data_IF_888759835530
#
_entry.id   IF_888759835530
#
_cell.length_a   1.000
_cell.length_b   1.000
_cell.length_c   1.000
_cell.angle_alpha   90.00
_cell.angle_beta   90.00
_cell.angle_gamma   90.00
#
_symmetry.space_group_name_H-M   'P 1'
#
loop_
_entity.id
_entity.type
_entity.pdbx_description
1 polymer ?
#
# COMPACT_ATOMS: atom_id res chain seq x y z
N UNK A 1 46.03 11.55 43.43
CA UNK A 1 44.71 11.99 42.39
C UNK A 1 45.07 11.59 41.19
N UNK A 2 44.50 10.97 40.59
CA UNK A 2 44.13 10.45 38.75
C UNK A 2 44.37 9.17 38.79
N UNK A 3 43.67 8.04 39.19
CA UNK A 3 43.89 6.94 38.44
C UNK A 3 42.82 5.80 38.28
N UNK A 4 41.59 6.99 38.44
CA UNK A 4 40.19 6.29 38.00
C UNK A 4 39.68 6.54 36.31
N UNK A 5 40.60 7.43 35.88
CA UNK A 5 40.21 7.50 34.47
C UNK A 5 41.18 6.68 33.51
N UNK A 6 42.09 5.80 34.31
CA UNK A 6 42.94 5.02 33.46
C UNK A 6 41.95 3.97 33.50
N UNK A 7 41.65 3.21 34.07
CA UNK A 7 40.38 1.75 34.61
C UNK A 7 39.42 2.50 33.68
N UNK A 8 38.84 3.40 33.60
CA UNK A 8 37.27 3.54 32.76
C UNK A 8 37.88 3.57 30.99
N UNK A 9 39.23 3.82 30.79
CA UNK A 9 39.64 4.04 29.23
C UNK A 9 39.55 2.18 28.98
N UNK A 10 40.02 1.22 29.83
CA UNK A 10 40.59 0.52 29.23
C UNK A 10 38.81 -0.43 29.25
N UNK A 11 37.80 0.14 29.38
CA UNK A 11 36.73 -1.15 29.37
C UNK A 11 36.12 -0.78 28.33
N UNK A 12 36.45 0.18 27.29
CA UNK A 12 35.89 0.53 25.87
C UNK A 12 37.20 0.33 24.73
N UNK A 13 38.18 -0.38 25.16
CA UNK A 13 38.60 -0.82 24.03
C UNK A 13 39.13 -2.03 23.83
N UNK A 14 37.75 -3.06 24.56
CA UNK A 14 37.73 -4.31 23.98
C UNK A 14 37.73 -4.96 23.08
N UNK A 15 38.55 -5.69 22.11
CA UNK A 15 38.50 -6.34 21.40
C UNK A 15 36.88 -6.56 20.85
N UNK A 16 36.63 -6.76 19.80
CA UNK A 16 35.32 -6.50 19.03
C UNK A 16 35.40 -7.89 18.12
N UNK A 17 35.16 -8.96 19.47
CA UNK A 17 34.66 -10.23 19.01
C UNK A 17 33.12 -10.51 18.67
N UNK A 18 32.65 -9.33 18.02
CA UNK A 18 31.08 -9.92 16.97
C UNK A 18 31.20 -10.42 16.45
N UNK A 19 31.92 -12.06 16.39
CA UNK A 19 31.10 -13.14 15.23
C UNK A 19 29.68 -12.69 14.47
N UNK A 20 29.49 -13.00 13.50
CA UNK A 20 27.92 -13.27 13.12
C UNK A 20 27.05 -13.49 13.93
N UNK A 21 26.23 -12.85 14.53
CA UNK A 21 25.36 -13.63 15.34
C UNK A 21 24.10 -14.37 14.41
N UNK A 22 23.63 -15.45 14.08
CA UNK A 22 22.64 -15.95 13.94
C UNK A 22 21.19 -15.44 14.38
N UNK A 23 20.22 -15.38 13.80
CA UNK A 23 19.00 -15.18 14.08
C UNK A 23 18.43 -16.05 13.14
N UNK A 24 17.03 -16.31 14.29
CA UNK A 24 15.77 -17.36 13.29
C UNK A 24 14.31 -15.90 13.63
N UNK A 25 13.47 -15.55 12.65
CA UNK A 25 12.17 -14.75 13.17
C UNK A 25 11.31 -15.00 12.48
N UNK A 26 9.99 -15.57 13.13
CA UNK A 26 9.15 -16.01 12.27
C UNK A 26 8.30 -14.92 12.17
N UNK A 27 7.87 -14.90 10.48
CA UNK A 27 6.86 -13.85 9.67
C UNK A 27 5.70 -13.86 10.41
N UNK A 28 4.23 -13.27 10.58
CA UNK A 28 3.31 -13.04 10.35
C UNK A 28 2.34 -14.12 10.01
N UNK A 29 2.96 -14.16 8.65
CA UNK A 29 2.65 -15.94 7.50
C UNK A 29 2.64 -16.79 8.50
N UNK A 30 3.75 -17.29 9.26
CA UNK A 30 4.12 -18.24 9.85
C UNK A 30 5.54 -18.69 8.89
N UNK A 31 5.92 -17.99 7.77
CA UNK A 31 7.19 -18.48 7.26
C UNK A 31 8.50 -18.14 8.25
N UNK A 32 9.45 -18.28 8.25
CA UNK A 32 10.65 -18.42 8.97
C UNK A 32 11.64 -17.74 8.77
N UNK A 33 12.44 -16.68 8.37
CA UNK A 33 13.97 -15.73 7.98
C UNK A 33 14.71 -16.33 9.16
N UNK A 34 15.87 -16.27 8.33
CA UNK A 34 16.97 -16.94 8.84
C UNK A 34 18.15 -16.14 8.62
N UNK A 35 19.29 -15.97 8.90
CA UNK A 35 20.18 -14.65 8.50
C UNK A 35 21.43 -14.46 9.82
N UNK A 36 22.50 -13.69 9.31
CA UNK A 36 23.40 -12.98 10.06
C UNK A 36 23.06 -11.57 10.63
N UNK A 37 23.11 -11.64 11.63
CA UNK A 37 22.90 -9.86 12.33
C UNK A 37 24.13 -9.09 11.97
N UNK A 38 23.92 -7.60 11.62
CA UNK A 38 24.88 -6.97 11.43
C UNK A 38 25.05 -5.94 12.63
N UNK A 39 26.25 -5.43 12.41
CA UNK A 39 26.14 -4.21 13.45
C UNK A 39 24.98 -2.95 13.39
N UNK A 40 24.46 -3.10 11.87
CA UNK A 40 23.17 -2.38 12.07
C UNK A 40 21.88 -3.02 11.79
N UNK A 41 20.92 -2.48 12.16
CA UNK A 41 19.32 -2.87 11.84
C UNK A 41 19.43 -3.30 10.47
N UNK A 42 18.87 -4.64 10.96
CA UNK A 42 18.30 -4.88 9.52
C UNK A 42 16.81 -4.50 8.68
N UNK A 43 16.40 -4.35 7.70
CA UNK A 43 14.79 -4.53 7.04
C UNK A 43 14.63 -5.30 5.83
N UNK A 44 13.78 -6.57 6.80
CA UNK A 44 13.57 -8.07 5.35
C UNK A 44 12.08 -7.65 5.21
N UNK A 45 11.93 -7.74 3.98
CA UNK A 45 10.73 -8.29 3.53
C UNK A 45 10.08 -9.51 3.14
N UNK A 46 8.85 -9.87 4.07
CA UNK A 46 8.82 -11.71 3.63
C UNK A 46 8.41 -11.62 2.14
N UNK A 47 8.90 -12.40 1.47
CA UNK A 47 8.48 -13.13 0.46
C UNK A 47 6.80 -13.47 0.05
N UNK A 48 6.65 -14.10 1.08
CA UNK A 48 5.40 -14.85 0.72
C UNK A 48 4.35 -13.39 1.15
N UNK A 49 3.96 -12.78 2.42
CA UNK A 49 2.72 -11.77 2.38
C UNK A 49 3.51 -10.64 2.26
N UNK A 50 4.86 -10.11 2.12
CA UNK A 50 4.97 -8.68 2.09
C UNK A 50 5.64 -7.76 3.37
N UNK A 51 4.80 -8.67 3.93
CA UNK A 51 5.21 -7.58 5.82
C UNK A 51 6.71 -7.59 5.96
N UNK A 52 6.93 -6.48 6.70
CA UNK A 52 8.29 -5.94 6.79
C UNK A 52 9.05 -6.73 8.40
N UNK A 53 9.64 -7.52 8.45
CA UNK A 53 10.22 -8.18 9.50
C UNK A 53 11.80 -7.39 9.94
N UNK A 54 11.59 -6.47 11.13
CA UNK A 54 12.49 -5.75 11.79
C UNK A 54 13.42 -6.64 12.17
N UNK A 55 14.93 -6.54 12.12
CA UNK A 55 16.38 -7.57 12.71
C UNK A 55 16.86 -6.74 13.40
N UNK A 56 16.98 -6.99 14.94
CA UNK A 56 17.84 -5.69 15.28
C UNK A 56 19.49 -6.53 15.42
N UNK A 57 20.04 -5.42 15.62
CA UNK A 57 21.75 -5.34 15.27
C UNK A 57 22.21 -6.47 16.54
N UNK A 58 23.53 -7.22 16.27
CA UNK A 58 23.68 -7.39 17.25
C UNK A 58 24.00 -7.26 18.51
N UNK A 59 24.09 -7.88 19.71
CA UNK A 59 24.02 -7.80 21.38
C UNK A 59 25.43 -7.12 21.02
N UNK A 60 24.69 -5.24 21.77
CA UNK A 60 26.06 -4.84 22.76
C UNK A 60 26.53 -4.82 23.69
N UNK A 61 25.77 -5.49 24.31
CA UNK A 61 25.80 -5.77 25.77
C UNK A 61 26.68 -7.04 25.82
N UNK A 62 27.77 -6.71 26.93
CA UNK A 62 28.67 -7.82 27.11
C UNK A 62 27.79 -9.05 28.05
N UNK A 63 28.13 -10.47 27.07
CA UNK A 63 27.29 -11.45 28.29
C UNK A 63 27.58 -11.50 29.65
N UNK A 64 26.32 -11.47 30.95
CA UNK A 64 26.59 -10.80 31.98
C UNK A 64 27.91 -12.38 32.37
N UNK A 65 28.76 -11.61 33.37
CA UNK A 65 29.80 -11.74 33.68
C UNK A 65 29.15 -13.11 34.72
N UNK A 66 29.67 -14.46 34.21
CA UNK A 66 29.30 -15.98 35.09
C UNK A 66 30.13 -15.34 36.71
N UNK A 67 29.07 -15.02 37.38
CA UNK A 67 29.46 -15.12 39.05
C UNK A 67 30.00 -16.60 39.50
N UNK A 68 31.65 -16.62 39.63
CA UNK A 68 31.63 -17.98 39.81
C UNK A 68 31.24 -18.31 41.36
N UNK A 69 29.98 -19.21 40.94
CA UNK A 69 29.04 -19.76 42.10
C UNK A 69 30.50 -20.34 43.11
N UNK A 70 30.44 -19.56 44.34
CA UNK A 70 30.86 -20.51 45.07
C UNK A 70 30.70 -21.97 45.67
N UNK A 71 31.58 -22.59 45.50
CA UNK A 71 30.88 -24.11 45.85
C UNK A 71 30.60 -24.22 46.75
N UNK A 72 29.24 -24.28 47.40
CA UNK A 72 28.89 -24.43 48.96
C UNK A 72 29.84 -25.06 49.26
N UNK A 73 30.63 -24.74 50.55
CA UNK A 73 31.52 -26.08 51.36
C UNK A 73 30.57 -26.65 51.91
N UNK A 74 30.66 -28.41 51.87
CA UNK A 74 29.79 -29.31 52.43
C UNK A 74 29.75 -29.56 53.34
N UNK A 75 28.78 -28.71 54.58
CA UNK A 75 28.50 -29.12 55.65
C UNK A 75 27.91 -30.75 55.45
N UNK A 76 28.29 -31.41 56.82
CA UNK A 76 27.90 -32.97 56.83
C UNK A 76 26.04 -32.82 56.99
N UNK A 77 25.20 -33.70 55.90
CA UNK A 77 24.65 -34.16 55.72
C UNK A 77 23.78 -34.70 56.79
N UNK A 78 23.11 -33.91 57.59
CA UNK A 78 22.10 -35.29 58.25
C UNK A 78 21.23 -35.55 57.81
N UNK A 79 20.70 -36.75 57.81
CA UNK A 79 19.17 -37.41 56.98
C UNK A 79 18.62 -37.13 58.11
N UNK A 80 17.24 -36.67 57.24
CA UNK A 80 15.88 -37.19 58.03
C UNK A 80 15.74 -38.63 56.92
N UNK A 81 14.80 -39.12 57.96
CA UNK A 81 14.36 -40.32 57.60
C UNK A 81 12.75 -40.36 56.77
N UNK A 82 12.65 -41.04 56.04
CA UNK A 82 11.24 -41.20 55.61
C UNK A 82 10.09 -41.04 55.22
N UNK A 83 8.98 -41.01 54.61
CA UNK A 83 8.35 -41.29 54.48
C UNK A 83 7.74 -41.78 52.74
N UNK A 84 7.36 -42.86 52.50
CA UNK A 84 6.62 -43.48 51.80
C UNK A 84 5.58 -42.93 50.78
N UNK A 85 5.49 -42.19 49.21
CA UNK A 85 4.45 -42.65 48.48
C UNK A 85 4.21 -43.29 47.46
N UNK A 86 3.45 -44.20 47.02
CA UNK A 86 3.57 -45.20 45.91
C UNK A 86 3.47 -44.29 44.53
N UNK A 87 4.10 -45.26 43.51
CA UNK A 87 4.30 -44.98 41.79
C UNK A 87 2.87 -44.92 41.43
N UNK A 88 2.28 -44.19 40.49
CA UNK A 88 1.40 -44.11 39.09
C UNK A 88 2.09 -43.67 38.01
N UNK A 89 2.68 -45.18 37.44
CA UNK A 89 3.38 -44.53 36.40
C UNK A 89 2.14 -44.74 35.19
N UNK A 90 1.68 -43.74 34.01
CA UNK A 90 0.99 -43.65 33.46
C UNK A 90 2.02 -43.74 31.77
N UNK A 91 2.22 -45.10 31.00
CA UNK A 91 3.15 -45.19 29.85
C UNK A 91 2.86 -44.11 28.67
N UNK A 92 3.77 -43.30 28.65
CA UNK A 92 3.18 -42.52 26.95
C UNK A 92 4.00 -43.35 25.99
N UNK A 93 3.19 -44.29 25.64
CA UNK A 93 3.96 -44.98 23.94
C UNK A 93 4.72 -44.12 23.24
N UNK A 94 5.56 -44.85 22.67
CA UNK A 94 6.54 -44.53 21.71
C UNK A 94 6.05 -44.96 20.31
N UNK A 95 5.90 -44.03 19.64
CA UNK A 95 5.37 -43.79 17.68
C UNK A 95 6.66 -44.27 16.72
N UNK A 96 6.58 -44.70 15.57
CA UNK A 96 7.67 -44.84 15.24
C UNK A 96 8.20 -43.77 14.21
N UNK A 97 9.78 -43.49 14.31
CA UNK A 97 10.26 -42.83 13.36
C UNK A 97 9.72 -42.85 12.16
N UNK A 98 9.31 -41.69 11.14
CA UNK A 98 9.30 -41.55 9.78
C UNK A 98 10.18 -41.77 8.88
N UNK A 99 10.78 -42.62 8.47
CA UNK A 99 11.72 -42.57 7.44
C UNK A 99 12.12 -41.96 6.48
N UNK A 100 13.24 -40.49 6.25
CA UNK A 100 13.49 -39.12 5.87
C UNK A 100 13.45 -39.74 4.12
N UNK A 101 12.50 -39.76 3.48
CA UNK A 101 12.60 -39.98 1.86
C UNK A 101 13.71 -38.47 1.46
N UNK A 102 14.10 -38.52 1.00
CA UNK A 102 15.64 -37.71 0.03
C UNK A 102 14.51 -37.31 -1.92
N UNK A 103 14.49 -36.37 -1.86
CA UNK A 103 13.40 -36.11 -2.78
C UNK A 103 14.57 -35.81 -3.76
N UNK A 104 15.63 -36.89 -4.77
CA UNK A 104 16.11 -36.63 -6.11
C UNK A 104 15.31 -35.74 -6.91
N UNK A 105 15.81 -34.14 -6.96
CA UNK A 105 15.64 -33.21 -7.99
C UNK A 105 16.65 -33.21 -8.76
N UNK A 106 16.63 -33.41 -9.95
CA UNK A 106 17.09 -32.96 -11.58
C UNK A 106 16.74 -31.70 -11.73
N UNK A 107 17.59 -30.69 -11.82
CA UNK A 107 17.13 -29.76 -12.26
C UNK A 107 18.15 -29.49 -13.83
N UNK A 108 17.18 -29.34 -14.99
CA UNK A 108 17.66 -28.89 -16.24
C UNK A 108 18.23 -27.37 -16.37
N UNK A 109 19.39 -27.57 -16.72
CA UNK A 109 20.38 -26.51 -16.53
C UNK A 109 20.41 -25.71 -18.27
N UNK A 110 19.15 -24.42 -17.93
CA UNK A 110 19.20 -24.09 -19.18
C UNK A 110 19.93 -22.41 -18.96
N UNK A 111 20.96 -22.53 -19.68
CA UNK A 111 21.60 -21.30 -19.61
C UNK A 111 21.48 -20.28 -20.78
N UNK A 112 20.69 -19.34 -20.26
CA UNK A 112 20.17 -17.83 -21.10
C UNK A 112 21.00 -16.86 -20.56
N UNK A 113 21.95 -16.21 -21.85
CA UNK A 113 22.71 -15.27 -21.84
C UNK A 113 21.90 -13.77 -22.12
N UNK A 114 21.60 -13.05 -20.84
CA UNK A 114 21.23 -12.01 -21.40
C UNK A 114 21.48 -10.87 -22.06
N UNK A 115 21.13 -10.50 -23.18
CA UNK A 115 20.81 -9.30 -24.19
C UNK A 115 21.30 -8.11 -23.51
N UNK A 116 22.80 -7.52 -24.17
CA UNK A 116 23.29 -6.11 -23.91
C UNK A 116 21.92 -5.42 -24.55
N UNK A 117 21.37 -4.56 -23.33
CA UNK A 117 20.34 -3.52 -23.84
C UNK A 117 21.60 -1.77 -23.72
N UNK A 118 21.68 -1.78 -24.62
CA UNK A 118 22.35 -0.11 -24.89
C UNK A 118 21.76 0.73 -24.06
N UNK A 119 22.43 1.57 -23.44
CA UNK A 119 21.94 2.69 -23.13
C UNK A 119 21.24 4.05 -23.57
N UNK A 120 20.08 4.05 -23.90
CA UNK A 120 19.55 5.22 -24.18
C UNK A 120 19.50 6.42 -23.19
N UNK A 121 20.15 6.96 -23.57
CA UNK A 121 20.01 8.45 -22.44
C UNK A 121 19.07 9.16 -22.73
N UNK A 122 18.01 9.45 -21.91
CA UNK A 122 16.85 10.10 -21.76
C UNK A 122 17.10 11.11 -21.23
N UNK A 123 17.35 12.64 -21.97
CA UNK A 123 17.33 13.78 -21.13
C UNK A 123 16.55 13.76 -20.25
N UNK A 124 16.92 14.27 -18.93
CA UNK A 124 15.83 14.64 -18.04
C UNK A 124 15.90 16.42 -18.23
N UNK A 125 14.42 17.19 -18.35
CA UNK A 125 14.35 18.10 -18.73
C UNK A 125 14.14 18.46 -17.21
N UNK A 126 15.11 19.13 -16.43
CA UNK A 126 14.52 20.00 -15.02
C UNK A 126 13.83 21.34 -15.03
N UNK A 127 12.77 21.22 -14.57
CA UNK A 127 12.04 22.55 -14.98
C UNK A 127 12.33 22.69 -12.76
N UNK A 128 12.92 23.82 -12.74
CA UNK A 128 12.91 24.35 -11.55
C UNK A 128 11.94 25.63 -10.84
N UNK A 129 11.52 25.40 -10.35
CA UNK A 129 10.97 26.80 -9.17
C UNK A 129 11.49 28.06 -9.12
N UNK A 130 10.97 28.56 -10.93
CA UNK A 130 11.36 30.31 -10.52
C UNK A 130 11.12 31.25 -8.77
N UNK A 131 11.43 31.35 -8.37
CA UNK A 131 11.61 32.84 -6.87
C UNK A 131 11.68 33.52 -7.68
N UNK A 132 10.07 34.34 -7.11
CA UNK A 132 9.75 35.83 -7.26
C UNK A 132 11.11 36.56 -6.74
N UNK A 133 11.85 37.06 -7.60
CA UNK A 133 12.86 38.28 -7.40
C UNK A 133 12.03 39.27 -7.22
N UNK A 134 11.87 40.38 -6.23
CA UNK A 134 11.76 42.12 -6.09
C UNK A 134 12.36 42.61 -6.69
N UNK A 135 10.99 43.58 -7.56
CA UNK A 135 11.21 44.64 -8.32
C UNK A 135 11.79 45.24 -7.92
N UNK A 136 12.76 45.91 -8.38
CA UNK A 136 14.02 46.98 -8.10
C UNK A 136 13.79 48.20 -9.20
N UNK A 137 13.35 49.29 -9.11
CA UNK A 137 13.48 50.36 -9.72
C UNK A 137 14.33 50.74 -10.35
N UNK A 138 14.67 50.71 -11.87
CA UNK A 138 15.89 50.85 -12.47
C UNK A 138 15.30 52.64 -13.03
N UNK A 139 16.48 54.15 -12.73
CA UNK A 139 16.08 54.83 -13.31
C UNK A 139 16.10 54.80 -15.07
N UNK A 140 14.99 55.60 -15.62
CA UNK A 140 14.60 55.98 -16.66
C UNK A 140 15.82 56.03 -18.17
N UNK A 141 15.90 55.30 -18.63
CA UNK A 141 16.85 55.56 -19.91
C UNK A 141 16.26 55.96 -20.96
N UNK A 142 16.91 56.68 -21.90
CA UNK A 142 15.73 57.68 -23.13
C UNK A 142 15.49 56.82 -24.23
N UNK A 143 14.53 57.03 -25.40
CA UNK A 143 13.70 56.10 -26.04
C UNK A 143 14.87 55.48 -27.18
N UNK A 144 14.66 54.15 -27.10
CA UNK A 144 15.37 53.01 -28.34
C UNK A 144 14.92 53.72 -29.70
N UNK A 145 15.74 54.09 -30.67
CA UNK A 145 15.60 53.91 -32.26
C UNK A 145 14.49 52.62 -32.17
N UNK A 146 13.72 52.55 -33.30
CA UNK A 146 12.61 51.56 -33.79
C UNK A 146 13.69 50.25 -34.21
N UNK A 147 13.70 49.19 -34.02
CA UNK A 147 14.29 48.15 -34.66
C UNK A 147 14.48 47.88 -36.00
N UNK A 148 14.44 47.90 -36.72
CA UNK A 148 14.63 47.10 -38.47
C UNK A 148 13.57 45.84 -38.46
N UNK A 149 12.55 46.21 -39.25
CA UNK A 149 11.43 45.29 -39.88
C UNK A 149 12.42 43.94 -39.88
N UNK A 150 11.94 43.07 -39.23
CA UNK A 150 12.65 41.48 -38.77
C UNK A 150 11.94 41.03 -40.12
N UNK A 151 12.79 40.08 -40.75
CA UNK A 151 11.98 39.42 -42.54
C UNK A 151 10.56 38.88 -42.05
N UNK A 152 9.14 39.00 -42.34
CA UNK A 152 8.53 38.43 -42.12
C UNK A 152 8.61 36.98 -42.63
N UNK A 153 7.78 36.44 -41.64
CA UNK A 153 8.12 35.01 -41.52
C UNK A 153 7.09 34.12 -42.58
N UNK A 154 6.56 34.92 -43.40
CA UNK A 154 6.02 34.63 -44.60
C UNK A 154 7.44 33.55 -45.96
N UNK A 155 8.26 34.44 -46.26
CA UNK A 155 8.87 34.24 -46.91
C UNK A 155 10.15 32.99 -46.71
N UNK A 156 10.46 32.64 -45.75
CA UNK A 156 11.25 31.21 -44.76
C UNK A 156 10.18 30.00 -45.24
N UNK A 157 9.09 29.96 -45.28
CA UNK A 157 8.55 28.97 -45.24
C UNK A 157 8.14 28.64 -46.71
N UNK A 158 8.83 29.52 -48.05
CA UNK A 158 8.65 28.84 -49.30
C UNK A 158 10.01 28.10 -49.76
N UNK A 159 10.57 28.08 -49.04
CA UNK A 159 11.81 27.16 -49.50
C UNK A 159 12.37 25.90 -48.72
N UNK A 160 11.43 25.99 -47.97
CA UNK A 160 10.82 24.05 -46.96
C UNK A 160 10.03 23.41 -48.24
N UNK A 161 9.04 23.91 -48.93
CA UNK A 161 8.28 23.26 -49.86
C UNK A 161 8.82 22.83 -51.12
N UNK A 162 10.05 22.50 -51.17
CA UNK A 162 10.42 21.74 -52.56
C UNK A 162 9.46 20.93 -52.49
N UNK A 163 8.93 20.24 -53.66
CA UNK A 163 8.13 19.14 -53.82
C UNK A 163 8.65 17.71 -53.63
N UNK A 164 9.95 17.39 -53.66
CA UNK A 164 10.57 16.50 -52.96
C UNK A 164 10.66 16.43 -51.53
N UNK A 165 10.80 17.15 -51.15
CA UNK A 165 10.86 17.41 -49.10
C UNK A 165 9.15 16.68 -49.06
N UNK A 166 8.24 17.12 -49.73
CA UNK A 166 6.78 16.73 -49.30
C UNK A 166 6.40 15.69 -49.41
N UNK A 167 7.51 14.53 -50.53
CA UNK A 167 7.07 13.40 -51.22
C UNK A 167 7.67 12.61 -49.60
N UNK A 168 9.05 12.91 -49.26
CA UNK A 168 9.69 11.93 -48.46
C UNK A 168 8.98 12.47 -47.20
N UNK A 169 8.40 13.59 -46.57
CA UNK A 169 7.87 13.61 -45.49
C UNK A 169 6.60 12.75 -45.40
N UNK A 170 6.15 12.83 -46.98
CA UNK A 170 4.32 11.99 -46.86
C UNK A 170 4.96 10.40 -46.59
N UNK A 171 5.95 9.47 -47.33
CA UNK A 171 6.52 8.30 -46.82
C UNK A 171 6.53 8.10 -45.42
N UNK A 172 7.79 8.95 -45.08
CA UNK A 172 7.90 8.90 -43.37
C UNK A 172 6.67 8.95 -42.25
N UNK A 173 5.99 9.89 -42.90
CA UNK A 173 4.71 10.21 -42.04
C UNK A 173 3.60 8.87 -42.13
N UNK A 174 3.85 7.94 -43.40
CA UNK A 174 2.94 6.37 -43.83
C UNK A 174 3.88 5.34 -43.17
N UNK A 175 5.17 5.31 -42.98
CA UNK A 175 5.77 4.57 -42.27
C UNK A 175 5.69 5.25 -40.87
N UNK A 176 5.68 6.10 -40.29
CA UNK A 176 5.30 5.84 -38.68
C UNK A 176 3.98 5.56 -38.22
N UNK A 177 3.16 5.87 -39.10
CA UNK A 177 1.56 5.65 -39.25
C UNK A 177 1.63 4.17 -39.36
N UNK A 178 1.92 3.46 -40.15
CA UNK A 178 1.92 2.08 -40.19
C UNK A 178 3.17 1.25 -39.14
N UNK A 179 3.74 1.41 -38.49
CA UNK A 179 4.67 1.03 -37.76
C UNK A 179 3.97 1.31 -36.42
N UNK A 180 2.97 2.39 -35.81
CA UNK A 180 2.48 2.40 -34.88
C UNK A 180 1.18 1.72 -34.89
N UNK A 181 0.35 1.39 -35.67
CA UNK A 181 -1.09 0.55 -36.26
C UNK A 181 -0.34 -0.88 -36.22
N UNK A 182 0.75 -1.31 -36.64
CA UNK A 182 1.58 -2.99 -36.36
C UNK A 182 1.84 -3.10 -34.62
N UNK A 183 2.13 -2.03 -33.93
CA UNK A 183 2.38 -2.13 -32.50
C UNK A 183 1.33 -2.34 -31.87
N UNK A 184 0.13 -1.49 -32.15
CA UNK A 184 -1.19 -1.38 -31.90
C UNK A 184 -2.06 -2.35 -32.05
N UNK A 185 -1.49 -3.59 -33.31
CA UNK A 185 -2.21 -4.37 -33.85
C UNK A 185 -1.85 -5.75 -32.69
N UNK A 186 -0.65 -5.66 -32.48
CA UNK A 186 0.41 -6.90 -31.35
C UNK A 186 -0.35 -6.76 -30.14
N UNK A 187 -0.22 -5.56 -29.59
CA UNK A 187 -0.46 -5.41 -27.95
C UNK A 187 -1.90 -5.74 -27.77
N UNK A 188 -2.85 -5.76 -29.14
CA UNK A 188 -4.64 -6.16 -28.93
C UNK A 188 -4.27 -7.83 -29.20
N UNK A 189 -3.21 -8.48 -29.93
CA UNK A 189 -3.57 -9.69 -29.90
C UNK A 189 -3.17 -10.28 -28.79
N UNK A 190 -2.10 -9.83 -28.17
CA UNK A 190 -1.51 -10.35 -26.64
C UNK A 190 -2.61 -10.55 -25.46
N UNK A 191 -2.97 -8.88 -25.57
CA UNK A 191 -4.22 -8.56 -24.32
C UNK A 191 -5.03 -9.19 -24.78
N UNK A 192 -5.31 -10.12 -25.57
CA UNK A 192 -6.95 -11.12 -25.63
C UNK A 192 -6.48 -12.54 -25.27
N UNK A 193 -5.00 -12.70 -24.91
CA UNK A 193 -4.28 -14.04 -24.61
C UNK A 193 -4.42 -14.30 -22.94
N UNK A 194 -4.44 -13.05 -22.80
CA UNK A 194 -3.13 -12.31 -21.56
C UNK A 194 -4.87 -11.77 -20.67
N UNK A 195 -5.84 -11.55 -20.92
CA UNK A 195 -6.93 -11.17 -20.02
C UNK A 195 -7.68 -12.82 -19.65
N UNK A 196 -7.33 -13.29 -20.78
CA UNK A 196 -8.46 -15.02 -20.10
C UNK A 196 -7.29 -15.63 -19.70
N UNK A 197 -6.24 -15.65 -19.72
CA UNK A 197 -5.16 -16.56 -18.72
C UNK A 197 -5.24 -16.05 -17.02
N UNK A 198 -5.07 -14.46 -17.19
CA UNK A 198 -4.68 -13.55 -15.94
C UNK A 198 -6.05 -13.82 -15.37
N UNK A 199 -7.58 -13.71 -15.57
CA UNK A 199 -8.42 -13.74 -15.04
C UNK A 199 -8.56 -15.34 -14.27
N UNK A 200 -8.11 -16.37 -15.15
CA UNK A 200 -8.50 -18.12 -14.79
C UNK A 200 -7.40 -18.05 -13.39
N UNK A 201 -6.21 -17.46 -13.75
CA UNK A 201 -5.41 -17.38 -12.75
C UNK A 201 -5.32 -16.18 -11.30
N UNK A 202 -6.12 -15.83 -11.33
CA UNK A 202 -6.86 -14.56 -10.19
C UNK A 202 -7.85 -15.34 -9.29
N UNK A 203 -9.07 -15.99 -10.30
CA UNK A 203 -9.98 -16.90 -9.77
C UNK A 203 -9.24 -18.26 -8.74
N UNK A 204 -8.01 -18.91 -9.39
CA UNK A 204 -7.82 -20.10 -9.04
C UNK A 204 -6.70 -19.46 -7.40
N UNK A 205 -6.51 -18.07 -7.62
CA UNK A 205 -6.02 -17.61 -6.85
C UNK A 205 -6.88 -17.22 -5.21
N UNK A 206 -7.77 -16.66 -5.79
CA UNK A 206 -8.81 -16.38 -5.03
C UNK A 206 -9.71 -17.73 -4.40
N UNK A 207 -9.26 -18.49 -4.73
CA UNK A 207 -9.92 -19.58 -4.00
C UNK A 207 -8.79 -20.95 -2.84
N UNK A 208 -8.12 -20.48 -3.39
CA UNK A 208 -6.49 -20.59 -2.52
C UNK A 208 -6.19 -19.59 -1.15
N UNK A 209 -7.34 -18.98 -1.53
CA UNK A 209 -7.39 -17.78 -0.68
C UNK A 209 -5.38 -16.73 -0.19
N UNK A 210 -5.23 -16.83 -1.58
CA UNK A 210 -3.55 -16.10 -2.05
C UNK A 210 -3.53 -15.03 -2.18
N UNK A 211 -4.39 -13.52 -1.57
CA UNK A 211 -5.04 -12.55 -1.68
C UNK A 211 -3.91 -11.51 -2.89
N UNK A 212 -2.32 -11.80 -2.64
CA UNK A 212 -1.27 -10.94 -3.43
C UNK A 212 -1.46 -12.09 -4.73
N UNK A 213 -1.14 -12.89 -4.76
CA UNK A 213 -0.88 -13.24 -6.43
C UNK A 213 -2.28 -13.26 -7.36
N UNK A 214 -3.81 -13.20 -6.27
CA UNK A 214 -5.02 -12.70 -7.24
C UNK A 214 -5.09 -11.48 -7.33
N UNK A 215 -4.14 -10.56 -6.53
CA UNK A 215 -4.13 -9.03 -7.00
C UNK A 215 -3.19 -8.29 -8.01
N UNK A 216 -2.33 -9.14 -8.18
CA UNK A 216 -1.65 -9.08 -9.08
C UNK A 216 -1.99 -9.64 -10.79
N UNK A 217 -2.55 -10.42 -10.52
CA UNK A 217 -4.01 -11.92 -11.92
C UNK A 217 -4.57 -10.28 -11.96
N UNK A 218 -5.61 -10.06 -11.29
CA UNK A 218 -6.46 -9.25 -11.61
C UNK A 218 -6.16 -7.85 -12.20
N UNK A 219 -4.83 -7.62 -11.35
CA UNK A 219 -3.96 -6.03 -11.92
C UNK A 219 -3.50 -6.41 -13.43
N UNK A 220 -3.06 -7.32 -13.35
CA UNK A 220 -2.58 -7.67 -15.37
C UNK A 220 -3.60 -7.88 -16.48
N UNK A 221 -4.82 -8.39 -15.73
CA UNK A 221 -6.48 -8.91 -16.31
C UNK A 221 -6.46 -7.44 -16.62
N UNK A 222 -6.76 -6.39 -15.59
CA UNK A 222 -7.42 -5.13 -15.86
C UNK A 222 -6.46 -4.07 -16.71
N UNK A 223 -5.15 -4.55 -16.95
CA UNK A 223 -4.58 -3.70 -17.88
C UNK A 223 -5.06 -3.74 -19.51
N UNK A 224 -4.77 -5.33 -19.34
CA UNK A 224 -5.56 -5.70 -20.70
C UNK A 224 -6.61 -5.05 -21.20
N UNK A 225 -7.74 -5.54 -20.07
CA UNK A 225 -9.19 -5.40 -20.62
C UNK A 225 -8.90 -3.65 -21.17
N UNK A 226 -8.24 -3.14 -20.03
CA UNK A 226 -8.15 -1.03 -20.75
C UNK A 226 -7.08 -1.11 -21.91
N UNK A 227 -6.47 -2.00 -22.53
CA UNK A 227 -6.07 -2.18 -24.02
C UNK A 227 -6.51 -2.58 -24.87
N UNK A 228 -7.58 -3.28 -24.30
CA UNK A 228 -8.67 -4.04 -25.54
C UNK A 228 -9.91 -2.90 -25.61
N UNK A 229 -9.96 -1.81 -24.29
CA UNK A 229 -11.33 -0.93 -24.43
C UNK A 229 -12.75 -1.55 -24.04
N UNK A 230 -12.50 -2.76 -23.09
CA UNK A 230 -13.72 -3.61 -23.09
C UNK A 230 -14.47 -2.86 -21.81
N UNK A 231 -16.02 -2.52 -21.58
CA UNK A 231 -16.94 -2.18 -21.05
C UNK A 231 -18.16 -3.28 -20.27
N UNK A 232 -17.98 -4.11 -20.56
CA UNK A 232 -19.15 -5.00 -20.49
C UNK A 232 -19.05 -5.52 -19.21
N UNK A 233 -19.96 -6.65 -18.91
CA UNK A 233 -20.01 -6.90 -16.87
C UNK A 233 -18.91 -7.54 -16.73
N UNK A 234 -18.47 -8.71 -17.45
CA UNK A 234 -17.27 -9.42 -16.81
C UNK A 234 -16.38 -8.48 -16.98
N UNK A 235 -15.77 -7.97 -17.80
CA UNK A 235 -14.76 -6.65 -17.57
C UNK A 235 -14.96 -5.70 -16.05
N UNK A 236 -16.14 -5.25 -16.05
CA UNK A 236 -16.58 -4.46 -14.82
C UNK A 236 -16.40 -5.15 -13.37
N UNK A 237 -16.36 -6.73 -13.36
CA UNK A 237 -16.35 -7.49 -12.29
C UNK A 237 -15.10 -7.90 -11.82
N UNK A 238 -14.23 -8.20 -13.17
CA UNK A 238 -13.01 -8.33 -13.34
C UNK A 238 -11.86 -6.68 -12.11
N UNK A 239 -12.31 -5.49 -12.75
CA UNK A 239 -11.94 -4.35 -12.10
C UNK A 239 -12.54 -3.97 -10.60
N UNK A 240 -13.86 -4.91 -10.67
CA UNK A 240 -14.06 -4.87 -9.31
C UNK A 240 -13.15 -5.77 -8.00
N UNK A 241 -12.89 -6.69 -8.79
CA UNK A 241 -12.14 -7.67 -8.36
C UNK A 241 -11.12 -7.36 -7.85
N UNK A 242 -9.92 -6.61 -8.54
CA UNK A 242 -8.55 -5.87 -8.62
C UNK A 242 -9.17 -5.10 -7.50
N UNK A 243 -10.15 -4.05 -7.60
CA UNK A 243 -10.04 -3.62 -6.25
C UNK A 243 -10.22 -3.79 -5.08
N UNK A 244 -11.20 -4.66 -4.75
CA UNK A 244 -10.95 -5.03 -3.69
C UNK A 244 -9.57 -6.33 -3.09
N UNK A 245 -9.54 -6.90 -3.86
CA UNK A 245 -8.08 -7.33 -3.53
C UNK A 245 -7.43 -6.60 -2.78
N UNK A 246 -6.86 -5.59 -3.98
CA UNK A 246 -5.90 -4.41 -3.34
C UNK A 246 -6.31 -4.03 -2.35
N UNK A 247 -7.47 -3.55 -2.29
CA UNK A 247 -7.66 -3.41 -0.37
C UNK A 247 -7.48 -4.31 0.74
N UNK A 248 -7.54 -6.18 0.14
CA UNK A 248 -7.17 -7.30 1.17
C UNK A 248 -5.98 -6.59 1.31
N UNK A 249 -4.73 -6.84 0.69
CA UNK A 249 -3.50 -6.66 0.73
C UNK A 249 -2.86 -5.17 1.44
N UNK A 250 -3.82 -4.35 1.48
CA UNK A 250 -2.84 -2.98 1.92
C UNK A 250 -4.01 -2.07 2.80
N UNK A 251 -4.93 -3.19 3.42
CA UNK A 251 -5.50 -2.37 4.86
C UNK A 251 -4.38 -2.02 5.45
N UNK A 252 -5.24 -0.68 6.62
CA UNK A 252 -4.53 0.11 7.21
C UNK A 252 -4.53 -0.71 8.39
N UNK A 253 -3.38 -1.00 9.14
CA UNK A 253 -3.34 -1.69 10.62
C UNK A 253 -3.80 -0.76 11.61
N UNK A 254 -4.41 0.06 11.30
CA UNK A 254 -4.95 1.12 12.58
C UNK A 254 -6.67 1.50 12.08
N UNK A 255 -7.57 1.98 12.81
CA UNK A 255 -8.61 2.10 13.07
C UNK A 255 -8.59 3.61 12.25
N UNK A 256 -10.13 4.32 12.06
CA UNK A 256 -9.88 6.01 12.06
C UNK A 256 -9.98 6.50 13.44
N UNK A 257 -9.98 5.85 14.51
CA UNK A 257 -9.65 6.14 16.19
C UNK A 257 -8.64 6.71 16.10
N UNK A 258 -7.66 5.43 16.01
CA UNK A 258 -5.95 5.96 16.01
C UNK A 258 -5.61 6.91 15.21
N UNK A 259 -6.41 7.16 14.01
CA UNK A 259 -6.19 8.74 13.10
C UNK A 259 -6.64 9.76 13.66
N UNK A 260 -7.66 10.00 14.63
CA UNK A 260 -8.05 11.00 15.03
C UNK A 260 -7.23 11.30 16.45
N UNK A 261 -7.30 10.01 17.39
CA UNK A 261 -6.23 10.46 18.26
C UNK A 261 -4.77 10.50 18.38
N UNK A 262 -4.28 10.40 17.36
CA UNK A 262 -2.87 10.78 16.73
C UNK A 262 -3.49 12.08 16.48
N UNK A 263 -4.10 13.01 15.59
CA UNK A 263 -4.37 14.04 15.24
C UNK A 263 -4.57 14.63 16.62
N UNK A 264 -5.40 14.19 17.98
CA UNK A 264 -5.57 15.02 18.88
C UNK A 264 -4.42 14.90 19.93
N UNK A 265 -3.56 14.21 19.83
CA UNK A 265 -1.99 14.08 20.47
C UNK A 265 -1.47 15.07 19.56
N UNK A 266 -0.91 15.11 17.98
CA UNK A 266 -0.27 16.13 18.01
C UNK A 266 -0.79 17.63 18.44
N UNK A 267 -2.30 17.81 17.97
CA UNK A 267 -2.33 18.95 18.56
C UNK A 267 -2.17 19.47 19.66
N UNK A 268 -1.69 18.61 20.93
CA UNK A 268 -1.49 18.94 22.32
C UNK A 268 0.47 19.75 22.24
N UNK A 269 0.81 19.44 20.93
CA UNK A 269 2.52 19.95 20.27
C UNK A 269 2.40 21.52 20.33
N UNK A 270 0.89 21.69 19.99
CA UNK A 270 0.72 23.58 19.37
C UNK A 270 0.87 23.39 18.05
N UNK A 271 1.08 22.91 17.25
CA UNK A 271 1.19 22.55 15.67
C UNK A 271 -0.14 22.34 14.79
N UNK A 272 -0.89 23.28 14.88
CA UNK A 272 -2.24 23.13 14.35
C UNK A 272 -2.29 22.78 12.93
N UNK A 273 -1.35 23.87 12.19
CA UNK A 273 -1.38 23.65 10.84
C UNK A 273 -0.84 22.71 10.14
N UNK A 274 0.17 21.93 10.85
CA UNK A 274 0.63 20.71 10.18
C UNK A 274 -0.05 19.35 10.32
N UNK A 275 -1.14 19.67 11.33
CA UNK A 275 -1.66 18.19 11.74
C UNK A 275 -2.08 17.41 10.26
N UNK A 276 -2.66 17.68 9.43
CA UNK A 276 -3.34 17.16 8.00
C UNK A 276 -2.23 16.70 7.42
N UNK A 277 -1.05 17.03 6.84
CA UNK A 277 0.24 16.84 6.53
C UNK A 277 0.54 15.77 7.44
N UNK A 278 0.89 15.70 9.19
CA UNK A 278 1.64 14.52 9.40
C UNK A 278 0.86 13.65 9.46
N UNK A 279 -0.67 13.42 8.80
CA UNK A 279 -1.64 12.17 9.52
C UNK A 279 -1.83 11.67 8.26
N UNK A 280 -1.68 12.53 6.82
CA UNK A 280 -1.38 12.08 5.54
C UNK A 280 0.39 11.42 5.42
N UNK A 281 1.10 11.72 6.03
CA UNK A 281 2.15 10.88 6.40
C UNK A 281 2.22 9.52 6.76
N UNK A 282 1.66 9.90 8.04
CA UNK A 282 1.56 8.73 9.14
C UNK A 282 0.42 7.57 7.85
N UNK A 283 -0.52 8.13 7.06
CA UNK A 283 -2.14 7.04 7.02
C UNK A 283 -2.12 7.04 5.64
N UNK A 284 -1.51 7.79 4.47
CA UNK A 284 -2.01 8.23 3.31
C UNK A 284 -1.82 7.15 1.99
N UNK A 285 -1.15 6.12 2.68
CA UNK A 285 -0.55 4.63 1.67
C UNK A 285 -2.08 3.88 1.83
N UNK A 286 -2.40 3.93 3.36
CA UNK A 286 -3.37 2.92 3.64
C UNK A 286 -4.98 3.09 3.31
N UNK A 287 -5.45 2.05 3.06
CA UNK A 287 -7.02 1.83 2.57
C UNK A 287 -7.70 1.81 3.97
N UNK A 288 -9.28 2.39 4.00
CA UNK A 288 -9.95 2.06 5.25
C UNK A 288 -11.29 1.49 4.53
N UNK A 289 -12.28 0.81 5.48
CA UNK A 289 -13.77 -0.25 4.83
C UNK A 289 -14.16 0.60 5.68
N UNK A 290 -15.17 0.96 5.16
CA UNK A 290 -16.26 0.88 6.27
C UNK A 290 -17.75 0.15 5.65
N UNK A 291 -18.25 -0.13 6.82
CA UNK A 291 -19.41 -0.37 7.42
C UNK A 291 -21.04 0.24 7.80
N UNK A 292 -21.90 1.05 6.89
CA UNK A 292 -22.40 1.75 7.32
C UNK A 292 -23.13 2.69 6.95
N UNK A 293 -24.61 3.42 7.76
CA UNK A 293 -25.24 4.23 6.27
C UNK A 293 -24.44 5.52 5.70
N UNK A 294 -24.77 5.84 4.92
CA UNK A 294 -24.45 6.62 3.58
C UNK A 294 -25.39 7.51 3.56
N UNK A 295 -25.30 8.71 3.53
CA UNK A 295 -26.90 9.54 3.74
C UNK A 295 -26.59 10.78 2.54
N UNK A 296 -26.89 11.33 1.41
CA UNK A 296 -26.41 12.78 0.89
C UNK A 296 -26.82 14.27 1.93
N UNK A 297 -25.74 14.87 1.55
CA UNK A 297 -25.14 15.56 2.23
C UNK A 297 -26.38 16.85 1.91
N UNK A 298 -27.06 17.41 2.82
CA UNK A 298 -28.00 18.88 2.22
C UNK A 298 -27.15 19.74 2.18
N UNK A 299 -26.88 20.49 0.61
CA UNK A 299 -26.38 22.03 0.32
C UNK A 299 -27.19 23.01 1.64
N UNK A 300 -25.57 23.21 2.02
CA UNK A 300 -26.32 24.41 3.37
C UNK A 300 -25.93 25.45 2.48
N UNK A 301 -26.50 26.61 2.24
CA UNK A 301 -27.07 27.59 0.99
C UNK A 301 -25.84 28.83 1.16
N UNK A 302 -25.61 28.60 2.73
CA UNK A 302 -24.58 29.62 3.12
C UNK A 302 -22.74 29.80 3.28
N UNK A 303 -22.49 28.14 3.36
CA UNK A 303 -21.43 27.78 3.98
C UNK A 303 -20.50 27.27 2.10
N UNK A 304 -21.43 26.68 1.35
CA UNK A 304 -21.03 25.37 0.48
C UNK A 304 -20.73 26.05 -0.71
N UNK A 305 -20.23 27.09 -0.95
CA UNK A 305 -20.01 27.25 -2.80
C UNK A 305 -19.27 27.09 -3.38
N UNK A 306 -18.14 25.81 -2.47
CA UNK A 306 -17.09 24.66 -2.86
C UNK A 306 -17.14 23.44 -2.47
N UNK A 307 -18.04 22.81 -1.66
CA UNK A 307 -18.44 21.42 -1.13
C UNK A 307 -18.31 20.34 -1.77
N UNK A 308 -16.92 19.93 -2.75
CA UNK A 308 -17.20 19.23 -3.64
C UNK A 308 -17.67 17.52 -3.34
N UNK A 309 -18.22 17.94 -1.68
CA UNK A 309 -18.12 16.21 -1.40
C UNK A 309 -20.20 15.80 -0.97
N UNK A 310 -20.66 15.13 -1.71
CA UNK A 310 -21.79 15.12 -1.23
C UNK A 310 -22.41 14.07 -0.64
N UNK A 311 -21.44 13.49 0.19
CA UNK A 311 -21.95 12.21 0.95
C UNK A 311 -21.58 12.34 2.31
N UNK A 312 -22.05 11.75 3.27
CA UNK A 312 -21.65 11.77 4.23
C UNK A 312 -21.69 10.28 5.25
N UNK A 313 -20.73 9.50 5.50
CA UNK A 313 -21.02 8.50 6.69
C UNK A 313 -21.46 8.80 7.87
N UNK A 314 -22.37 8.03 8.70
CA UNK A 314 -22.98 8.01 9.89
C UNK A 314 -22.48 7.11 10.47
N UNK A 315 -21.75 7.85 11.04
CA UNK A 315 -21.10 6.60 12.45
C UNK A 315 -21.85 6.47 13.26
N UNK A 316 -22.08 5.71 14.29
CA UNK A 316 -23.13 5.86 14.92
C UNK A 316 -22.79 5.99 16.57
N UNK A 317 -21.27 6.26 16.45
CA UNK A 317 -20.94 6.26 17.46
C UNK A 317 -19.93 7.70 18.25
N UNK A 318 -19.81 8.42 19.45
CA UNK A 318 -19.47 9.01 19.77
C UNK A 318 -18.22 8.98 20.09
N UNK A 319 -16.80 9.32 19.39
CA UNK A 319 -15.60 9.03 20.37
C UNK A 319 -15.41 9.24 22.27
N UNK A 320 -14.81 8.56 22.38
CA UNK A 320 -14.53 9.44 23.63
C UNK A 320 -13.54 10.72 23.84
N UNK A 321 -13.00 11.30 22.63
CA UNK A 321 -13.04 11.62 22.45
C UNK A 321 -14.28 13.12 22.01
N UNK A 322 -14.09 14.55 22.56
CA UNK A 322 -15.52 15.50 22.92
C UNK A 322 -15.69 16.01 21.56
N UNK A 323 -15.01 15.75 20.68
CA UNK A 323 -14.91 15.80 19.48
C UNK A 323 -16.38 15.20 18.36
N UNK A 324 -17.07 15.49 17.33
CA UNK A 324 -17.74 15.05 16.48
C UNK A 324 -16.63 14.97 15.42
N UNK A 325 -17.02 13.47 14.77
CA UNK A 325 -16.22 13.18 13.76
C UNK A 325 -17.46 12.75 12.46
N UNK A 326 -16.75 13.99 11.32
CA UNK A 326 -17.52 13.57 10.10
C UNK A 326 -16.84 13.01 9.18
N UNK A 327 -17.23 11.61 8.98
CA UNK A 327 -16.30 11.33 7.37
C UNK A 327 -17.42 11.36 5.81
N UNK A 328 -16.72 12.59 5.27
CA UNK A 328 -17.01 12.41 3.90
C UNK A 328 -16.44 11.71 2.80
N UNK A 329 -17.42 11.50 2.27
CA UNK A 329 -17.40 10.68 0.83
C UNK A 329 -17.86 11.25 -0.41
N UNK A 330 -17.25 11.24 -1.36
CA UNK A 330 -17.00 11.55 -2.88
C UNK A 330 -16.48 10.64 -4.07
N UNK A 331 -17.86 9.59 -4.06
CA UNK A 331 -17.05 8.31 -5.08
C UNK A 331 -17.79 8.80 -6.16
N UNK A 332 -17.76 8.82 -6.90
CA UNK A 332 -18.83 8.12 -8.52
C UNK A 332 -19.72 7.02 -8.74
N UNK A 333 -18.93 6.32 -7.80
CA UNK A 333 -19.88 4.82 -7.36
C UNK A 333 -21.08 4.97 -6.35
N UNK A 334 -20.91 6.37 -5.71
CA UNK A 334 -22.42 6.19 -4.70
C UNK A 334 -23.68 7.03 -5.23
N UNK A 335 -23.57 7.21 -6.70
CA UNK A 335 -24.51 8.67 -6.99
C UNK A 335 -25.88 7.55 -7.61
N UNK A 336 -25.45 6.36 -7.79
CA UNK A 336 -25.99 5.18 -8.35
C UNK A 336 -27.09 4.76 -6.75
N UNK A 337 -26.07 4.77 -6.26
CA UNK A 337 -25.99 3.74 -4.90
C UNK A 337 -27.62 4.49 -3.96
N UNK A 338 -26.81 5.84 -3.81
CA UNK A 338 -27.48 6.55 -2.79
C UNK A 338 -28.62 8.13 -3.36
N UNK A 339 -29.92 7.46 -4.05
CA UNK A 339 -30.60 8.60 -5.03
C UNK A 339 -31.53 9.45 -3.77
N UNK A 340 -31.28 9.11 -2.72
CA UNK A 340 -32.76 9.39 -1.73
C UNK A 340 -32.03 10.16 -0.54
N UNK A 341 -32.50 11.11 0.31
CA UNK A 341 -31.55 11.53 1.58
C UNK A 341 -31.91 10.90 1.96
N UNK A 342 -32.22 9.54 2.48
CA UNK A 342 -32.75 8.61 3.40
C UNK A 342 -31.03 7.95 3.51
N UNK A 343 -30.95 7.34 5.10
CA UNK A 343 -29.64 7.04 5.19
C UNK A 343 -29.43 5.35 4.46
N UNK A 344 -28.83 5.09 3.61
CA UNK A 344 -28.48 3.53 3.31
C UNK A 344 -27.63 2.76 3.79
N UNK A 345 -27.12 1.48 4.25
CA UNK A 345 -25.91 1.09 4.49
C UNK A 345 -25.50 0.75 3.25
N UNK A 346 -24.13 0.94 3.05
CA UNK A 346 -23.00 0.56 2.43
C UNK A 346 -21.90 -0.17 2.64
N UNK A 347 -21.33 -1.40 2.26
CA UNK A 347 -19.95 -1.43 2.01
C UNK A 347 -19.07 -0.45 1.42
N UNK A 348 -18.29 0.08 2.01
CA UNK A 348 -17.42 1.14 1.19
C UNK A 348 -15.54 0.58 1.28
N UNK A 349 -14.95 0.86 0.62
CA UNK A 349 -13.89 1.14 0.51
C UNK A 349 -12.93 2.62 -0.03
N UNK A 350 -12.11 3.20 0.64
CA UNK A 350 -11.19 4.24 0.29
C UNK A 350 -10.13 4.38 0.62
N UNK A 351 -9.21 5.19 0.26
CA UNK A 351 -7.62 5.57 0.14
C UNK A 351 -8.00 6.96 1.65
N UNK A 352 -7.17 7.46 2.38
CA UNK A 352 -7.17 8.11 3.24
C UNK A 352 -6.59 9.74 2.35
N UNK A 353 -7.31 10.09 2.69
CA UNK A 353 -7.39 11.75 1.70
C UNK A 353 -6.93 13.00 2.41
N UNK A 354 -7.58 13.37 3.47
CA UNK A 354 -6.87 14.15 4.40
C UNK A 354 -8.05 14.01 6.03
N UNK A 355 -7.66 14.88 6.98
CA UNK A 355 -7.97 14.58 8.25
C UNK A 355 -8.00 15.91 8.80
N UNK A 356 -9.05 16.64 8.77
CA UNK A 356 -8.80 18.27 9.53
C UNK A 356 -9.71 18.52 10.50
N UNK A 357 -9.23 19.30 11.59
CA UNK A 357 -10.08 19.97 12.90
C UNK A 357 -10.88 21.45 12.28
N UNK A 358 -12.14 21.50 11.92
CA UNK A 358 -12.53 22.36 11.27
C UNK A 358 -14.11 22.63 12.73
N UNK A 359 -13.95 23.61 13.47
CA UNK A 359 -14.89 24.22 14.38
C UNK A 359 -14.96 22.90 15.43
N UNK A 360 -14.01 22.49 16.36
CA UNK A 360 -14.24 21.61 17.03
C UNK A 360 -14.74 20.31 16.51
N UNK A 361 -14.40 20.03 15.07
CA UNK A 361 -15.41 18.69 14.23
C UNK A 361 -14.17 18.35 13.87
N UNK A 362 -13.77 16.87 14.09
CA UNK A 362 -13.18 16.23 12.94
C UNK A 362 -13.71 15.84 11.65
N UNK A 363 -13.35 16.11 10.49
CA UNK A 363 -13.45 16.03 9.16
C UNK A 363 -12.99 14.87 8.33
N UNK A 364 -12.85 13.99 8.19
CA UNK A 364 -11.80 13.18 7.49
C UNK A 364 -12.52 12.37 6.24
N UNK A 365 -11.62 12.87 5.00
CA UNK A 365 -12.02 12.64 3.89
C UNK A 365 -11.06 11.62 3.26
N UNK A 366 -11.97 10.95 2.39
CA UNK A 366 -11.49 9.76 0.98
C UNK A 366 -11.04 10.08 0.33
N UNK A 367 -9.97 9.82 -0.65
CA UNK A 367 -9.56 9.87 -2.12
C UNK A 367 -10.80 9.97 -2.72
N UNK A 368 -11.34 10.84 -3.75
CA UNK A 368 -12.47 10.67 -4.39
C UNK A 368 -12.10 9.41 -5.32
N UNK A 369 -11.43 9.31 -6.21
CA UNK A 369 -10.87 8.26 -7.64
C UNK A 369 -10.66 7.07 -6.57
N UNK A 370 -10.66 7.32 -5.39
CA UNK A 370 -10.25 5.83 -4.93
C UNK A 370 -11.24 4.90 -4.71
N UNK A 371 -12.19 5.20 -4.10
CA UNK A 371 -13.75 5.06 -3.70
C UNK A 371 -14.21 3.99 -4.49
N UNK A 372 -14.89 2.98 -4.07
CA UNK A 372 -15.87 2.05 -4.22
C UNK A 372 -16.74 1.33 -3.03
N UNK A 373 -17.79 0.74 -3.79
CA UNK A 373 -18.93 -0.04 -3.10
C UNK A 373 -18.32 -1.61 -3.24
N UNK A 374 -18.44 -2.48 -2.03
CA UNK A 374 -18.36 -4.03 -2.44
C UNK A 374 -18.88 -4.43 -3.01
N UNK A 375 -18.50 -5.35 -3.95
CA UNK A 375 -19.68 -6.51 -4.90
C UNK A 375 -19.40 -8.01 -3.96
N UNK A 376 -18.36 -8.45 -4.13
CA UNK A 376 -17.95 -9.46 -3.86
C UNK A 376 -18.15 -10.12 -2.14
N UNK A 377 -18.83 -11.26 -1.90
CA UNK A 377 -19.13 -11.39 -0.51
C UNK A 377 -17.80 -12.75 -0.20
N UNK A 378 -16.99 -13.28 -0.64
CA UNK A 378 -15.79 -13.79 -0.61
C UNK A 378 -14.75 -13.38 -0.04
N UNK A 379 -14.61 -11.95 -1.18
CA UNK A 379 -13.42 -11.26 -0.37
C UNK A 379 -13.81 -10.07 0.95
N UNK A 380 -15.11 -10.00 0.40
CA UNK A 380 -15.37 -9.02 2.22
C UNK A 380 -15.18 -10.08 2.95
N UNK A 381 -16.14 -11.25 3.21
CA UNK A 381 -15.64 -12.22 4.16
C UNK A 381 -14.18 -12.04 4.80
N UNK A 382 -13.24 -12.38 4.08
CA UNK A 382 -11.78 -12.19 3.79
C UNK A 382 -10.82 -11.10 4.70
N UNK A 383 -11.68 -10.48 4.64
CA UNK A 383 -11.10 -8.85 5.99
C UNK A 383 -11.30 -9.43 7.04
N UNK A 384 -12.30 -10.64 7.59
CA UNK A 384 -12.25 -10.95 9.07
C UNK A 384 -13.42 -9.92 9.67
N UNK A 385 -14.21 -8.63 9.18
CA UNK A 385 -14.73 -7.94 9.38
C UNK A 385 -15.94 -8.87 10.29
N UNK A 386 -16.55 -8.96 11.44
CA UNK A 386 -17.27 -9.91 11.61
C UNK A 386 -18.77 -9.31 11.27
N UNK A 387 -19.80 -9.81 10.22
CA UNK A 387 -20.95 -9.26 10.15
C UNK A 387 -21.65 -9.26 11.56
N UNK A 388 -22.49 -8.08 11.65
CA UNK A 388 -23.85 -7.74 12.49
C UNK A 388 -24.27 -9.08 12.53
N UNK A 389 -23.98 -9.61 14.16
CA UNK A 389 -24.69 -10.88 14.84
C UNK A 389 -26.37 -11.06 14.40
N UNK A 390 -26.98 -9.84 14.04
CA UNK A 390 -28.67 -9.51 13.87
C UNK A 390 -28.28 -10.22 12.39
N UNK A 391 -27.31 -9.62 11.57
CA UNK A 391 -27.29 -10.23 10.34
C UNK A 391 -27.30 -11.80 9.70
N UNK A 392 -28.64 -12.12 9.25
CA UNK A 392 -28.17 -13.54 8.50
C UNK A 392 -27.29 -13.26 7.35
N UNK A 393 -26.18 -14.25 7.06
CA UNK A 393 -25.53 -14.02 5.77
C UNK A 393 -26.53 -13.83 4.87
N UNK A 394 -27.36 -13.95 4.50
CA UNK A 394 -28.16 -13.91 3.30
C UNK A 394 -28.34 -12.14 3.39
N UNK A 395 -28.52 -11.74 3.81
CA UNK A 395 -28.96 -9.99 3.99
C UNK A 395 -27.52 -9.34 3.91
N UNK A 396 -26.20 -9.79 4.28
CA UNK A 396 -25.03 -9.67 3.50
C UNK A 396 -24.99 -9.99 1.98
N UNK A 397 -25.61 -10.84 1.82
CA UNK A 397 -25.24 -11.60 0.45
C UNK A 397 -26.19 -10.26 -0.71
N UNK A 398 -27.59 -10.00 0.09
CA UNK A 398 -28.40 -9.06 -0.57
C UNK A 398 -28.30 -7.90 -1.13
N UNK A 399 -27.41 -7.35 0.09
CA UNK A 399 -26.79 -5.80 0.10
C UNK A 399 -26.00 -5.89 -1.36
N UNK A 400 -24.97 -6.82 -0.74
CA UNK A 400 -23.68 -6.74 -1.94
C UNK A 400 -24.18 -7.21 -3.13
N UNK A 401 -25.34 -8.12 -3.61
CA UNK A 401 -25.64 -8.33 -4.92
C UNK A 401 -26.49 -7.00 -5.33
N UNK A 402 -27.10 -6.41 -4.67
CA UNK A 402 -27.39 -4.81 -4.96
C UNK A 402 -26.44 -3.87 -5.06
N UNK A 403 -25.53 -3.54 -4.43
CA UNK A 403 -24.27 -2.61 -5.04
C UNK A 403 -24.03 -3.25 -6.18
N UNK A 404 -23.41 -4.65 -6.28
CA UNK A 404 -22.86 -5.23 -7.70
C UNK A 404 -24.11 -4.91 -8.55
N UNK A 405 -25.49 -5.14 -8.62
CA UNK A 405 -26.19 -4.81 -9.70
C UNK A 405 -25.76 -3.24 -10.02
N UNK A 406 -25.90 -1.99 -9.19
CA UNK A 406 -25.90 -1.02 -9.05
C UNK A 406 -24.92 0.03 -9.76
N UNK A 407 -23.58 -1.25 -9.47
CA UNK A 407 -22.58 -0.57 -10.58
C UNK A 407 -22.18 -1.39 -11.70
N UNK A 408 -23.39 -2.11 -12.18
CA UNK A 408 -23.39 -2.45 -13.37
C UNK A 408 -22.15 -3.97 -13.57
N UNK A 409 -21.47 -4.67 -12.21
CA UNK A 409 -20.66 -5.56 -12.43
C UNK A 409 -21.72 -7.20 -12.31
N UNK A 410 -23.08 -6.57 -11.79
CA UNK A 410 -23.78 -8.01 -12.58
C UNK A 410 -25.15 -7.58 -12.81
N UNK A 411 -25.63 -8.87 -13.79
CA UNK A 411 -26.71 -7.73 -14.62
C UNK A 411 -27.93 -8.45 -14.32
#
# INVERSE_FOLDING_TARGET
MVNWFSSAANVFRREESNGPQPFQLACQCGMTHSGLRRQRHQHLVCKSCGASVFVLPGDVYPPPRETKRKRPEEGPISVPESTDSPMVSEGVPSGPKPKRQEPVMSMPTIAEKPPDMDAVDVGVISVGPKALKKKKEVPQEPPPEPPPAGPSLGETLRDIFTPFRLIVAGVLLLLVLTGMWQLRKWSYRDALTTVEAEIELGHAALEDQNWVEARDHFGQAVAAIDILGRTDAQAQEVRQLHRETRVLTRLTGGSIFEVIEAGDQFLKTGKVEDVGEFLRGRFGVDWFVFDGPVRRREKHPDRDKKVQHPFELLLPWTPESKRQVIIQVDFDCLDPLVSSQEPRRLLLAGKFGSCELVDDTWVFRLEPESGFAWANAATYRALGIPADPQESGNALQALLQEQAKAMGVTE
#
